data_IF_164847080661
#
_entry.id   IF_164847080661
#
_cell.length_a   1.000
_cell.length_b   1.000
_cell.length_c   1.000
_cell.angle_alpha   90.00
_cell.angle_beta   90.00
_cell.angle_gamma   90.00
#
_symmetry.space_group_name_H-M   'P 1'
#
loop_
_entity.id
_entity.type
_entity.pdbx_description
1 polymer ?
#
# COMPACT_ATOMS: atom_id res chain seq x y z
N UNK A 1 25.02 26.16 -68.69
CA UNK A 1 26.20 26.36 -67.74
C UNK A 1 25.46 26.03 -66.14
N UNK A 2 24.98 24.60 -66.37
CA UNK A 2 23.96 24.15 -65.03
C UNK A 2 24.29 23.15 -64.38
N UNK A 3 25.01 22.66 -63.26
CA UNK A 3 25.64 21.71 -62.57
C UNK A 3 24.74 21.46 -61.79
N UNK A 4 23.56 20.82 -62.27
CA UNK A 4 23.17 19.78 -61.51
C UNK A 4 22.45 19.57 -59.76
N UNK A 5 21.08 20.01 -59.81
CA UNK A 5 20.27 19.07 -59.05
C UNK A 5 21.04 18.02 -58.49
N UNK A 6 21.04 18.28 -56.88
CA UNK A 6 21.22 16.99 -56.15
C UNK A 6 20.67 17.08 -54.68
N UNK A 7 19.14 16.79 -54.83
CA UNK A 7 18.48 16.23 -53.60
C UNK A 7 19.20 15.37 -52.61
N UNK A 8 19.65 15.94 -51.60
CA UNK A 8 20.52 15.92 -50.59
C UNK A 8 18.90 14.69 -49.69
N UNK A 9 18.86 13.98 -50.78
CA UNK A 9 18.19 12.79 -49.39
C UNK A 9 19.12 11.99 -49.28
N UNK A 10 20.08 12.63 -47.98
CA UNK A 10 20.65 12.15 -47.17
C UNK A 10 20.00 11.39 -46.28
N UNK A 11 20.31 9.92 -45.52
CA UNK A 11 19.50 8.92 -45.12
C UNK A 11 19.45 9.54 -43.64
N UNK A 12 18.99 10.42 -43.37
CA UNK A 12 18.76 11.18 -42.05
C UNK A 12 17.81 10.51 -41.24
N UNK A 13 16.27 9.51 -41.76
CA UNK A 13 16.40 8.99 -41.28
C UNK A 13 16.95 7.63 -40.49
N UNK A 14 18.12 7.19 -41.19
CA UNK A 14 18.95 6.13 -40.64
C UNK A 14 19.68 6.85 -39.48
N UNK A 15 19.54 7.97 -38.64
CA UNK A 15 19.99 8.45 -37.63
C UNK A 15 19.09 8.57 -36.67
N UNK A 16 18.22 9.14 -37.82
CA UNK A 16 16.61 9.77 -36.29
C UNK A 16 16.01 8.62 -35.73
N UNK A 17 15.91 7.94 -36.85
CA UNK A 17 15.18 6.27 -36.10
C UNK A 17 15.91 5.85 -34.51
N UNK A 18 17.41 5.94 -34.68
CA UNK A 18 17.97 5.31 -33.57
C UNK A 18 18.09 5.96 -32.29
N UNK A 19 17.91 7.67 -32.99
CA UNK A 19 18.33 8.63 -31.93
C UNK A 19 16.57 8.86 -30.92
N UNK A 20 15.15 8.49 -32.03
CA UNK A 20 13.73 8.25 -31.39
C UNK A 20 13.92 7.34 -30.39
N UNK A 21 14.64 5.37 -30.25
CA UNK A 21 14.66 4.89 -29.46
C UNK A 21 15.76 4.84 -28.68
N UNK A 22 16.89 5.84 -28.54
CA UNK A 22 17.87 5.73 -27.68
C UNK A 22 17.03 6.66 -26.87
N UNK A 23 16.37 7.92 -27.07
CA UNK A 23 15.62 8.87 -26.47
C UNK A 23 14.51 8.14 -25.46
N UNK A 24 13.58 7.45 -26.51
CA UNK A 24 12.89 6.81 -25.19
C UNK A 24 13.10 5.86 -24.26
N UNK A 25 14.23 5.21 -24.44
CA UNK A 25 14.50 3.88 -23.62
C UNK A 25 15.35 4.88 -22.71
N UNK A 26 15.88 6.12 -23.00
CA UNK A 26 16.50 7.01 -21.83
C UNK A 26 15.24 7.91 -20.91
N UNK A 27 14.00 7.82 -21.38
CA UNK A 27 12.94 8.32 -20.68
C UNK A 27 12.44 7.58 -19.96
N UNK A 28 12.55 6.12 -20.72
CA UNK A 28 11.81 5.15 -19.59
C UNK A 28 12.64 4.47 -18.34
N UNK A 29 14.13 4.48 -18.61
CA UNK A 29 15.34 4.63 -16.81
C UNK A 29 15.31 5.65 -16.55
N UNK A 30 14.80 6.95 -16.84
CA UNK A 30 14.56 8.29 -16.39
C UNK A 30 12.87 8.71 -15.80
N UNK A 31 12.07 7.39 -16.27
CA UNK A 31 10.66 7.80 -15.55
C UNK A 31 10.72 7.54 -13.92
N UNK A 32 10.15 8.73 -13.11
CA UNK A 32 9.94 8.32 -11.70
C UNK A 32 9.13 7.39 -11.04
N UNK A 33 8.55 6.57 -11.93
CA UNK A 33 7.80 5.25 -11.85
C UNK A 33 8.59 3.83 -13.05
N UNK A 34 9.68 4.14 -13.03
CA UNK A 34 10.50 3.17 -13.42
C UNK A 34 10.76 2.32 -12.73
N UNK A 35 11.54 0.81 -13.55
CA UNK A 35 11.76 -0.04 -12.36
C UNK A 35 12.26 -0.41 -10.87
N UNK A 36 12.78 0.80 -10.56
CA UNK A 36 13.12 0.71 -9.73
C UNK A 36 11.97 1.12 -8.51
N UNK A 37 10.76 2.02 -8.50
CA UNK A 37 9.81 2.17 -8.16
C UNK A 37 8.62 1.12 -8.02
N UNK A 38 8.74 -0.10 -8.93
CA UNK A 38 8.10 -1.35 -8.84
C UNK A 38 8.26 -2.21 -7.99
N UNK A 39 10.10 -2.36 -7.98
CA UNK A 39 10.70 -2.97 -7.07
C UNK A 39 10.48 -2.85 -5.33
N UNK A 40 10.63 -1.17 -5.38
CA UNK A 40 10.20 -0.72 -4.14
C UNK A 40 9.14 -1.17 -3.39
N UNK A 41 8.20 -1.10 -4.32
CA UNK A 41 6.56 -1.24 -4.06
C UNK A 41 6.35 -2.65 -3.76
N UNK A 42 7.43 -3.72 -4.44
CA UNK A 42 6.91 -4.95 -4.14
C UNK A 42 7.72 -5.45 -2.88
N UNK A 43 8.88 -4.47 -2.07
CA UNK A 43 9.71 -5.18 -1.27
C UNK A 43 8.69 -4.54 0.08
N UNK A 44 8.25 -3.38 -0.08
CA UNK A 44 6.95 -2.90 0.80
C UNK A 44 5.81 -3.68 1.07
N UNK A 45 5.26 -3.91 0.40
CA UNK A 45 4.36 -5.34 -0.07
C UNK A 45 4.74 -6.58 0.79
N UNK A 46 6.27 -7.02 0.33
CA UNK A 46 6.81 -8.26 0.75
C UNK A 46 6.65 -8.25 2.39
N UNK A 47 6.88 -6.66 3.06
CA UNK A 47 7.37 -6.59 4.24
C UNK A 47 5.75 -5.95 4.77
N UNK A 48 4.86 -5.64 4.74
CA UNK A 48 3.59 -5.81 4.78
C UNK A 48 3.17 -7.08 5.09
N UNK A 49 3.21 -8.01 3.85
CA UNK A 49 2.50 -9.53 4.34
C UNK A 49 3.32 -10.10 5.88
N UNK A 50 4.64 -10.18 5.48
CA UNK A 50 5.46 -10.65 6.74
C UNK A 50 5.18 -10.01 8.41
N UNK A 51 5.21 -8.42 8.06
CA UNK A 51 4.65 -7.87 9.97
C UNK A 51 2.72 -8.45 9.61
N UNK A 52 2.09 -8.78 9.51
CA UNK A 52 0.34 -9.30 8.98
C UNK A 52 0.80 -10.67 9.50
N UNK A 53 1.40 -11.26 8.81
CA UNK A 53 1.62 -12.98 9.30
C UNK A 53 1.98 -13.01 10.71
N UNK A 54 3.11 -12.16 10.84
CA UNK A 54 3.73 -11.46 12.45
C UNK A 54 2.43 -11.74 13.70
N UNK A 55 1.88 -10.35 13.23
CA UNK A 55 0.77 -9.87 14.38
C UNK A 55 -0.60 -11.07 14.48
N UNK A 56 -0.69 -11.59 12.95
CA UNK A 56 -1.77 -12.87 13.53
C UNK A 56 -0.99 -13.88 14.13
N UNK A 57 0.21 -14.18 14.17
CA UNK A 57 0.54 -15.11 15.20
C UNK A 57 0.82 -14.81 16.37
N UNK A 58 1.11 -13.30 16.84
CA UNK A 58 0.85 -13.26 18.28
C UNK A 58 -0.20 -12.98 18.47
N UNK A 59 -0.96 -12.68 17.39
CA UNK A 59 -2.84 -12.01 18.26
C UNK A 59 -3.10 -13.85 18.48
N UNK A 60 -2.93 -14.61 17.76
CA UNK A 60 -3.29 -15.94 17.87
C UNK A 60 -2.63 -16.37 19.27
N UNK A 61 -1.84 -16.46 19.19
CA UNK A 61 -0.77 -16.42 21.11
C UNK A 61 -1.99 -16.30 21.56
N UNK A 62 -1.88 -14.82 22.00
CA UNK A 62 -2.67 -14.13 23.09
C UNK A 62 -3.97 -14.46 22.85
N UNK A 63 -4.75 -15.22 22.31
CA UNK A 63 -5.89 -15.42 22.12
C UNK A 63 -5.76 -17.15 22.55
N UNK A 64 -4.84 -17.88 22.33
CA UNK A 64 -4.88 -18.69 22.92
C UNK A 64 -4.49 -18.24 24.65
N UNK A 65 -3.46 -18.05 25.16
CA UNK A 65 -3.27 -17.38 26.19
C UNK A 65 -4.35 -16.75 27.02
N UNK A 66 -5.11 -16.01 26.97
CA UNK A 66 -6.91 -15.77 26.53
C UNK A 66 -7.76 -16.98 27.05
N UNK A 67 -7.41 -17.80 26.13
CA UNK A 67 -8.36 -19.07 26.25
C UNK A 67 -8.25 -19.62 27.51
N UNK A 68 -6.89 -19.74 27.96
CA UNK A 68 -6.05 -20.82 29.30
C UNK A 68 -6.43 -19.92 30.45
N UNK A 69 -6.04 -18.85 30.41
CA UNK A 69 -6.94 -17.60 31.64
C UNK A 69 -8.55 -17.51 31.42
N UNK A 70 -9.01 -17.84 30.05
CA UNK A 70 -10.38 -17.54 30.39
C UNK A 70 -11.30 -18.98 30.99
N UNK A 71 -10.86 -19.72 31.71
CA UNK A 71 -11.78 -20.48 32.50
C UNK A 71 -13.23 -20.04 33.41
N UNK A 72 -13.03 -18.08 33.20
CA UNK A 72 -14.02 -17.36 33.63
C UNK A 72 -14.44 -16.95 31.93
N UNK A 73 -15.32 -16.60 31.35
CA UNK A 73 -15.98 -16.05 29.95
C UNK A 73 -16.39 -14.72 30.58
N UNK A 74 -17.09 -14.19 31.43
CA UNK A 74 -17.48 -12.99 32.26
C UNK A 74 -16.46 -11.93 32.44
N UNK A 75 -15.16 -12.52 32.95
CA UNK A 75 -13.78 -11.60 33.45
C UNK A 75 -13.29 -10.67 31.72
N UNK A 76 -13.43 -11.85 30.48
CA UNK A 76 -13.18 -11.05 29.67
C UNK A 76 -14.02 -10.53 28.68
N UNK A 77 -15.51 -10.52 28.70
CA UNK A 77 -16.42 -10.08 28.35
C UNK A 77 -15.87 -8.50 28.99
N UNK A 78 -15.93 -8.45 30.23
CA UNK A 78 -15.55 -6.99 30.74
C UNK A 78 -14.90 -6.36 30.30
N UNK A 79 -13.03 -7.13 29.82
CA UNK A 79 -12.08 -6.22 29.73
C UNK A 79 -12.11 -5.86 28.11
N UNK A 80 -12.74 -6.94 27.20
CA UNK A 80 -13.13 -6.55 26.16
C UNK A 80 -13.82 -5.00 25.71
N UNK A 81 -14.94 -4.84 26.83
CA UNK A 81 -15.96 -3.51 26.59
C UNK A 81 -15.11 -2.49 27.17
N UNK A 82 -14.28 -2.53 28.59
CA UNK A 82 -13.77 -1.45 28.98
C UNK A 82 -12.66 -1.35 28.30
N UNK A 83 -11.44 -1.55 28.05
CA UNK A 83 -10.36 -1.56 27.58
C UNK A 83 -10.29 -1.41 26.09
N UNK A 84 -10.97 -2.11 25.37
CA UNK A 84 -10.93 -2.34 23.75
C UNK A 84 -12.35 -1.68 23.34
N UNK A 85 -13.39 -1.32 24.36
CA UNK A 85 -14.81 -0.79 23.79
C UNK A 85 -15.35 -1.82 22.28
N UNK A 86 -15.01 -2.68 22.71
CA UNK A 86 -15.63 -4.29 22.00
C UNK A 86 -17.02 -4.64 21.97
N UNK A 87 -17.93 -4.29 21.33
CA UNK A 87 -19.29 -5.30 20.97
C UNK A 87 -19.40 -6.07 20.56
N UNK A 88 -20.42 -6.73 20.50
CA UNK A 88 -20.79 -7.83 19.93
C UNK A 88 -21.65 -7.62 18.70
N UNK A 89 -21.90 -8.39 18.04
CA UNK A 89 -22.85 -8.26 16.63
C UNK A 89 -24.12 -8.62 17.15
N UNK A 90 -24.93 -7.07 17.06
CA UNK A 90 -26.81 -7.19 17.71
C UNK A 90 -27.12 -6.52 18.65
N UNK A 91 -25.36 -5.80 19.69
CA UNK A 91 -26.07 -4.98 20.65
C UNK A 91 -26.30 -3.90 20.22
N UNK A 92 -27.01 -2.82 21.16
CA UNK A 92 -27.47 -1.72 20.97
C UNK A 92 -26.37 -0.79 21.88
N UNK A 93 -25.77 0.31 21.26
CA UNK A 93 -25.08 1.34 22.34
C UNK A 93 -25.94 2.66 22.89
N UNK A 94 -26.03 2.84 24.53
CA UNK A 94 -26.88 4.05 24.36
C UNK A 94 -25.46 4.29 24.82
N UNK A 95 -25.38 5.93 23.99
CA UNK A 95 -24.84 6.74 24.33
C UNK A 95 -25.60 8.18 24.95
N UNK A 96 -25.37 8.32 26.12
CA UNK A 96 -26.02 9.34 27.20
C UNK A 96 -25.11 10.98 26.61
N UNK A 97 -26.26 11.62 25.66
CA UNK A 97 -25.39 13.15 25.80
C UNK A 97 -26.23 13.71 26.59
N UNK A 98 -25.00 14.36 27.56
CA UNK A 98 -25.23 15.40 28.35
C UNK A 98 -25.66 16.73 27.65
N UNK A 99 -27.70 17.13 28.49
CA UNK A 99 -27.66 18.28 27.64
C UNK A 99 -26.73 19.45 27.45
N UNK A 100 -26.68 20.14 26.71
CA UNK A 100 -25.82 21.21 26.34
C UNK A 100 -26.19 21.98 27.58
N UNK A 101 -25.20 22.45 28.37
CA UNK A 101 -25.59 23.68 29.34
C UNK A 101 -25.15 25.05 28.98
N UNK A 102 -26.93 25.12 29.33
CA UNK A 102 -27.20 26.52 28.85
C UNK A 102 -26.06 27.94 29.56
N UNK A 103 -25.47 28.06 28.78
CA UNK A 103 -24.94 29.17 29.99
C UNK A 103 -25.88 30.43 29.95
#
# INVERSE_FOLDING_TARGET
MNKKLNAKNGKWHLILWPLMVLGSVLLIIWSPNGLLHLRQLHIEHQELIQKNHTLEKENHRLYEEIGQLRSDPAAIEHLARQELGLVKDGELIFQFVSPPSEK
#
